data_IF_962971997389
#
_entry.id   IF_962971997389
#
_cell.length_a   1.000
_cell.length_b   1.000
_cell.length_c   1.000
_cell.angle_alpha   90.00
_cell.angle_beta   90.00
_cell.angle_gamma   90.00
#
_symmetry.space_group_name_H-M   'P 1'
#
loop_
_entity.id
_entity.type
_entity.pdbx_description
1 polymer ?
#
# COMPACT_ATOMS: atom_id res chain seq x y z
N UNK A 1 -4.66 30.59 -18.07
CA UNK A 1 -4.74 28.97 -17.89
C UNK A 1 -5.48 28.62 -17.54
N UNK A 2 -6.11 27.50 -17.48
CA UNK A 2 -6.46 26.01 -16.56
C UNK A 2 -5.28 25.29 -16.08
N UNK A 3 -5.94 25.60 -14.64
CA UNK A 3 -4.33 24.62 -13.56
C UNK A 3 -4.04 23.17 -13.98
N UNK A 4 -4.97 22.19 -14.37
CA UNK A 4 -5.01 20.92 -15.07
C UNK A 4 -3.95 21.08 -16.45
N UNK A 5 -4.09 21.88 -17.58
CA UNK A 5 -3.32 22.13 -18.64
C UNK A 5 -2.14 22.46 -18.37
N UNK A 6 -1.98 23.96 -17.13
CA UNK A 6 -0.93 24.38 -17.00
C UNK A 6 0.04 23.57 -16.13
N UNK A 7 -0.28 22.45 -15.54
CA UNK A 7 0.36 21.46 -14.70
C UNK A 7 1.50 20.85 -15.99
N UNK A 8 0.87 20.03 -16.82
CA UNK A 8 0.81 19.18 -17.76
C UNK A 8 1.59 19.72 -18.87
N UNK A 9 1.23 20.86 -19.36
CA UNK A 9 2.21 21.77 -20.39
C UNK A 9 3.43 22.22 -19.06
N UNK A 10 4.03 22.26 -18.05
CA UNK A 10 5.11 22.56 -17.20
C UNK A 10 5.82 21.53 -16.83
N UNK A 11 5.47 20.63 -17.36
CA UNK A 11 6.12 18.98 -17.01
C UNK A 11 5.87 18.72 -15.35
N UNK A 12 5.28 19.32 -14.73
CA UNK A 12 4.70 19.23 -13.11
C UNK A 12 3.97 16.99 -13.42
N UNK A 13 3.14 17.29 -14.45
CA UNK A 13 2.53 15.95 -14.84
C UNK A 13 3.02 15.13 -16.44
N UNK A 14 2.95 13.55 -16.06
CA UNK A 14 3.23 12.98 -17.03
C UNK A 14 2.08 13.42 -18.10
N UNK A 15 0.58 13.75 -18.09
CA UNK A 15 -0.02 13.29 -18.39
C UNK A 15 -1.24 14.71 -17.99
N UNK A 16 -2.16 15.00 -18.72
CA UNK A 16 -3.52 15.70 -18.09
C UNK A 16 -4.32 15.08 -17.31
N UNK A 17 -4.49 13.93 -17.10
CA UNK A 17 -5.36 12.80 -16.33
C UNK A 17 -4.45 13.12 -15.04
N UNK A 18 -2.91 12.70 -15.09
CA UNK A 18 -1.84 12.79 -14.04
C UNK A 18 -1.78 14.27 -13.52
N UNK A 19 -1.92 15.32 -14.22
CA UNK A 19 -2.53 16.49 -13.09
C UNK A 19 -3.66 16.57 -12.69
N UNK A 20 -4.74 16.75 -13.03
CA UNK A 20 -6.23 16.08 -12.45
C UNK A 20 -6.05 15.38 -11.60
N UNK A 21 -5.04 14.37 -11.10
CA UNK A 21 -4.94 13.06 -10.06
C UNK A 21 -4.06 14.30 -8.62
N UNK A 22 -2.72 14.72 -9.36
CA UNK A 22 -2.27 15.58 -8.82
C UNK A 22 -3.15 16.58 -7.73
N UNK A 23 -3.81 17.90 -8.84
CA UNK A 23 -4.55 18.66 -8.02
C UNK A 23 -5.55 18.50 -7.30
N UNK A 24 -6.22 17.13 -7.49
CA UNK A 24 -7.44 16.75 -6.70
C UNK A 24 -7.02 15.93 -5.61
N UNK A 25 -5.97 15.42 -5.64
CA UNK A 25 -5.24 15.19 -4.43
C UNK A 25 -4.34 16.03 -3.31
N UNK A 26 -4.67 17.20 -3.74
CA UNK A 26 -3.87 18.88 -2.96
C UNK A 26 -2.51 18.93 -3.37
N UNK A 27 -1.66 18.04 -4.19
CA UNK A 27 -0.40 17.93 -4.38
C UNK A 27 0.00 19.22 -5.55
N UNK A 28 -0.80 20.18 -5.78
CA UNK A 28 -0.17 20.73 -6.65
C UNK A 28 -0.29 22.39 -5.90
N UNK A 29 0.67 22.88 -5.33
CA UNK A 29 0.79 24.24 -5.53
C UNK A 29 0.85 25.30 -6.03
N UNK A 30 0.05 26.29 -5.94
CA UNK A 30 -0.17 27.87 -6.31
C UNK A 30 0.15 28.98 -5.54
N UNK A 31 1.52 29.18 -5.87
CA UNK A 31 2.18 30.51 -5.04
C UNK A 31 2.21 30.05 -3.64
N UNK A 32 2.68 28.82 -3.55
CA UNK A 32 2.39 27.95 -2.06
C UNK A 32 1.55 27.42 -1.26
N UNK A 33 0.10 27.85 -2.23
CA UNK A 33 -0.90 27.01 -1.53
C UNK A 33 -1.75 25.80 -1.97
N UNK A 34 -1.81 25.26 -1.59
CA UNK A 34 -2.59 23.39 -1.82
C UNK A 34 -3.92 24.45 -2.84
N UNK A 35 -4.05 23.92 -4.32
CA UNK A 35 -5.07 23.71 -4.58
C UNK A 35 -6.00 22.97 -5.46
N UNK A 36 -7.16 21.86 -5.23
CA UNK A 36 -7.94 20.77 -5.05
C UNK A 36 -8.83 21.22 -6.15
N UNK A 37 -8.49 22.18 -6.94
CA UNK A 37 -9.80 22.18 -8.29
C UNK A 37 -8.84 22.45 -9.52
N UNK A 38 -8.80 21.01 -10.64
CA UNK A 38 -8.05 21.07 -11.67
C UNK A 38 -8.64 22.08 -12.28
N UNK A 39 -10.03 22.70 -13.22
CA UNK A 39 -10.11 23.54 -13.71
C UNK A 39 -10.08 24.88 -13.17
N UNK A 40 -9.32 25.29 -12.10
CA UNK A 40 -8.88 26.20 -11.41
C UNK A 40 -8.41 27.37 -12.31
N UNK A 41 -9.08 29.12 -12.71
CA UNK A 41 -8.02 29.71 -13.80
C UNK A 41 -6.47 29.85 -12.85
N UNK A 42 -5.54 29.91 -13.48
CA UNK A 42 -4.27 30.47 -13.39
C UNK A 42 -3.58 31.72 -14.31
N UNK A 43 -2.83 32.41 -13.53
CA UNK A 43 -2.18 33.31 -14.13
C UNK A 43 -1.03 32.25 -15.04
N UNK A 44 -0.52 32.81 -16.38
CA UNK A 44 0.39 32.26 -17.20
C UNK A 44 1.72 32.50 -16.96
N UNK A 45 1.72 32.81 -15.56
CA UNK A 45 3.61 33.14 -15.11
C UNK A 45 2.72 33.15 -13.04
N UNK A 46 1.53 32.37 -13.06
CA UNK A 46 1.81 32.13 -11.73
C UNK A 46 3.04 30.99 -11.58
N UNK A 47 3.72 31.19 -10.42
CA UNK A 47 4.33 29.90 -9.41
C UNK A 47 3.83 28.68 -9.54
N UNK A 48 3.78 27.46 -10.05
CA UNK A 48 3.04 26.45 -9.69
C UNK A 48 4.22 25.26 -9.45
N UNK A 49 4.37 24.61 -8.38
CA UNK A 49 5.19 23.75 -8.09
C UNK A 49 4.34 22.17 -7.34
N UNK A 50 5.04 21.10 -7.12
CA UNK A 50 4.05 20.07 -6.37
C UNK A 50 4.87 20.02 -4.92
N UNK A 51 3.28 20.03 -4.20
CA UNK A 51 3.81 19.69 -2.71
C UNK A 51 4.19 18.60 -2.84
N UNK A 52 5.65 18.18 -2.08
CA UNK A 52 6.36 17.56 -2.31
C UNK A 52 6.81 16.42 -3.47
N UNK A 53 7.73 17.15 -4.11
CA UNK A 53 8.57 16.29 -5.69
C UNK A 53 8.55 14.55 -5.48
N UNK A 54 8.37 14.00 -4.22
CA UNK A 54 8.22 12.72 -4.09
C UNK A 54 6.75 12.19 -4.97
N UNK A 55 5.79 12.61 -5.07
CA UNK A 55 4.07 12.40 -5.38
C UNK A 55 4.45 12.60 -7.03
N UNK A 56 5.12 13.45 -7.33
CA UNK A 56 5.33 13.19 -8.79
C UNK A 56 6.29 12.28 -9.50
N UNK A 57 7.09 11.89 -8.55
CA UNK A 57 8.20 10.62 -8.71
C UNK A 57 7.67 9.42 -8.66
N UNK A 58 6.84 9.17 -7.93
CA UNK A 58 6.15 7.58 -8.02
C UNK A 58 4.85 7.99 -9.17
N UNK A 59 4.78 6.64 -9.74
CA UNK A 59 3.86 6.00 -10.56
C UNK A 59 2.34 6.21 -10.02
N UNK A 60 2.07 6.24 -9.09
CA UNK A 60 0.86 6.21 -8.28
C UNK A 60 1.03 6.73 -6.63
N UNK A 61 0.05 7.61 -5.83
CA UNK A 61 -0.39 7.30 -4.76
C UNK A 61 0.09 6.23 -3.90
N UNK A 62 -0.48 5.54 -4.12
CA UNK A 62 -0.26 4.09 -3.63
C UNK A 62 1.60 3.69 -2.83
N UNK A 63 2.60 4.54 -3.79
CA UNK A 63 3.47 4.41 -3.53
C UNK A 63 3.64 4.85 -1.91
N UNK A 64 3.64 6.28 -1.82
CA UNK A 64 3.50 6.82 -0.63
C UNK A 64 2.72 5.90 0.79
N UNK A 65 1.86 4.94 0.14
CA UNK A 65 1.78 4.37 1.44
C UNK A 65 2.26 3.20 1.77
N UNK A 66 2.88 2.65 1.05
CA UNK A 66 4.06 1.60 1.01
C UNK A 66 5.13 2.39 1.81
N UNK A 67 5.60 3.44 1.41
CA UNK A 67 7.00 4.43 1.92
C UNK A 67 6.81 4.53 3.48
N UNK A 68 5.64 5.21 3.57
CA UNK A 68 5.59 5.08 4.88
C UNK A 68 5.03 3.66 6.00
N UNK A 69 4.52 3.06 5.51
CA UNK A 69 4.60 1.27 6.48
C UNK A 69 5.94 1.23 6.28
N UNK A 70 7.02 1.38 5.23
CA UNK A 70 8.41 0.54 5.48
C UNK A 70 8.96 1.67 6.02
N UNK A 71 9.29 2.73 6.35
CA UNK A 71 9.77 3.97 7.16
C UNK A 71 9.26 3.69 8.51
N UNK A 72 7.74 3.37 9.19
CA UNK A 72 7.63 2.66 10.15
C UNK A 72 8.20 1.40 10.65
N UNK A 73 8.72 0.33 9.82
CA UNK A 73 8.70 -1.26 10.06
C UNK A 73 10.02 -0.90 10.09
N UNK A 74 11.49 -0.56 9.21
CA UNK A 74 12.61 -0.60 8.94
C UNK A 74 13.13 -0.64 10.33
N UNK A 75 13.31 0.73 10.96
CA UNK A 75 13.50 0.73 12.61
C UNK A 75 13.71 -0.47 13.09
N UNK A 76 12.40 -1.69 13.06
CA UNK A 76 12.14 -2.74 13.73
C UNK A 76 12.65 -3.90 13.07
N UNK A 77 12.92 -3.69 11.86
CA UNK A 77 13.89 -5.00 11.18
C UNK A 77 13.34 -5.35 10.25
N UNK A 78 11.92 -4.47 9.19
CA UNK A 78 11.51 -4.59 8.16
C UNK A 78 12.80 -4.31 7.06
N UNK A 79 13.88 -5.76 6.58
CA UNK A 79 14.32 -5.02 5.21
C UNK A 79 13.86 -5.34 4.04
N UNK A 80 13.98 -4.61 3.00
CA UNK A 80 13.56 -4.75 1.55
C UNK A 80 14.61 -5.43 0.34
N UNK A 81 15.62 -4.80 0.87
CA UNK A 81 16.93 -4.59 -0.13
C UNK A 81 17.56 -6.11 0.06
N UNK A 82 17.63 -6.69 -1.29
CA UNK A 82 17.97 -8.21 -1.78
C UNK A 82 16.95 -8.55 -1.47
N UNK A 83 15.74 -8.87 -1.65
CA UNK A 83 14.62 -9.66 -1.37
C UNK A 83 14.02 -9.87 -2.74
N UNK A 84 13.74 -11.12 -2.86
CA UNK A 84 12.96 -10.97 -4.06
C UNK A 84 11.50 -10.88 -3.35
N UNK A 85 10.28 -10.20 -3.70
CA UNK A 85 9.13 -9.59 -3.31
C UNK A 85 8.29 -9.93 -4.11
N UNK A 86 6.60 -9.90 -3.55
CA UNK A 86 5.37 -10.31 -4.43
C UNK A 86 4.60 -8.82 -4.05
N UNK A 87 4.28 -8.26 -5.30
CA UNK A 87 3.63 -7.17 -5.32
C UNK A 87 2.06 -7.56 -5.69
N UNK A 88 1.01 -8.02 -4.89
CA UNK A 88 -0.21 -8.69 -4.11
C UNK A 88 -1.51 -7.36 -5.16
N UNK A 89 -1.59 -7.10 -6.22
CA UNK A 89 -2.12 -5.67 -6.54
C UNK A 89 -1.76 -5.17 -6.85
N UNK A 90 -0.45 -5.14 -7.83
CA UNK A 90 0.28 -4.12 -8.68
C UNK A 90 -0.40 -2.82 -8.81
N UNK A 91 -1.56 -2.81 -9.77
CA UNK A 91 -2.19 -1.96 -10.41
C UNK A 91 -1.37 -1.49 -11.06
N UNK A 92 -0.84 -0.07 -11.33
CA UNK A 92 -0.23 1.21 -11.90
C UNK A 92 1.30 0.77 -11.62
N UNK A 93 1.77 0.06 -10.36
CA UNK A 93 2.62 -0.42 -9.95
C UNK A 93 3.54 0.55 -9.12
N UNK A 94 3.01 0.80 -8.15
CA UNK A 94 2.95 1.92 -7.81
C UNK A 94 4.44 1.27 -6.23
N UNK A 95 3.63 0.26 -5.32
CA UNK A 95 4.19 -0.70 -4.29
C UNK A 95 5.52 -1.09 -4.98
N UNK A 96 5.45 -1.96 -6.55
CA UNK A 96 6.48 -2.00 -7.23
C UNK A 96 7.47 -1.22 -7.26
N UNK A 97 7.45 -0.09 -7.82
CA UNK A 97 8.16 1.24 -7.81
C UNK A 97 9.04 1.28 -6.38
N UNK A 98 8.81 1.34 -5.05
CA UNK A 98 8.92 1.46 -3.54
C UNK A 98 9.57 0.29 -3.81
N UNK A 99 9.57 -1.08 -3.89
CA UNK A 99 10.21 -2.16 -3.87
C UNK A 99 11.91 -2.17 -4.28
N UNK A 100 11.55 -1.78 -6.06
CA UNK A 100 12.53 -1.37 -6.59
C UNK A 100 13.59 -0.28 -5.76
N UNK A 101 13.65 0.65 -5.54
CA UNK A 101 13.91 1.63 -5.09
C UNK A 101 14.51 1.63 -4.17
N UNK A 102 13.78 0.37 -2.78
CA UNK A 102 13.95 -0.01 -1.53
C UNK A 102 15.49 -0.94 -1.74
N UNK A 103 15.55 -1.11 -3.37
CA UNK A 103 16.57 -2.65 -3.28
C UNK A 103 16.25 -3.83 -3.50
N UNK A 104 14.59 -4.02 -3.43
CA UNK A 104 14.41 -5.64 -4.09
C UNK A 104 15.44 -5.87 -5.42
N UNK A 105 16.04 -7.18 -5.07
CA UNK A 105 16.53 -7.56 -5.88
C UNK A 105 15.82 -8.07 -7.04
N UNK A 106 14.38 -8.75 -7.07
CA UNK A 106 13.13 -9.11 -7.74
C UNK A 106 11.70 -8.84 -6.97
N UNK A 107 10.69 -8.16 -8.53
CA UNK A 107 9.84 -7.81 -7.80
C UNK A 107 8.45 -8.78 -8.89
N UNK A 108 8.20 -9.98 -8.38
CA UNK A 108 6.78 -10.23 -8.80
C UNK A 108 5.44 -9.50 -8.64
N UNK A 109 5.15 -8.76 -9.65
CA UNK A 109 4.05 -7.99 -9.15
C UNK A 109 2.69 -8.74 -10.09
N UNK A 110 2.00 -8.96 -9.51
CA UNK A 110 0.27 -10.06 -9.81
C UNK A 110 -0.78 -8.73 -9.63
N UNK A 111 -1.44 -8.49 -10.72
CA UNK A 111 -2.68 -8.19 -10.84
C UNK A 111 -3.89 -8.95 -11.71
N UNK A 112 -5.45 -8.74 -10.86
CA UNK A 112 -6.18 -9.01 -11.53
C UNK A 112 -6.52 -8.48 -13.26
N UNK A 113 -6.75 -7.18 -13.11
CA UNK A 113 -6.17 -6.26 -14.45
C UNK A 113 -5.12 -6.73 -15.55
N UNK A 114 -5.07 -5.88 -16.36
CA UNK A 114 -4.89 -5.85 -17.98
C UNK A 114 -4.20 -4.81 -18.14
N UNK A 115 -2.73 -4.66 -18.94
CA UNK A 115 -2.26 -3.82 -19.57
C UNK A 115 -2.09 -2.44 -17.73
N UNK A 116 -1.35 -2.46 -17.11
CA UNK A 116 -2.05 -1.98 -16.14
C UNK A 116 -0.48 -0.56 -15.46
N UNK A 117 0.23 -2.07 -15.11
CA UNK A 117 1.74 -1.20 -14.97
C UNK A 117 2.15 -0.08 -15.88
N UNK A 118 2.69 0.92 -15.31
CA UNK A 118 3.27 1.80 -15.92
C UNK A 118 4.63 1.33 -16.71
N UNK A 119 4.69 2.13 -17.67
CA UNK A 119 5.69 1.71 -18.59
C UNK A 119 7.21 1.50 -18.40
N UNK A 120 7.40 2.36 -17.15
CA UNK A 120 8.88 2.68 -16.56
C UNK A 120 8.72 1.46 -15.48
N UNK A 121 7.99 0.87 -15.07
CA UNK A 121 8.24 -0.50 -14.28
C UNK A 121 8.31 -1.85 -15.08
N UNK A 122 7.28 -1.41 -15.76
CA UNK A 122 8.03 -2.95 -16.88
C UNK A 122 9.27 -2.99 -17.59
N UNK A 123 9.43 -1.73 -17.71
CA UNK A 123 10.99 -1.72 -18.35
C UNK A 123 11.70 -2.11 -17.45
N UNK A 124 11.96 -2.18 -16.30
CA UNK A 124 12.91 -2.43 -15.27
C UNK A 124 12.84 -4.21 -15.33
N UNK A 125 14.19 -4.52 -15.55
CA UNK A 125 14.56 -5.57 -15.48
C UNK A 125 14.82 -6.44 -14.82
N UNK A 126 14.29 -6.18 -13.20
CA UNK A 126 14.18 -6.72 -11.62
C UNK A 126 12.39 -7.00 -11.82
N UNK A 127 11.55 -6.85 -13.13
CA UNK A 127 10.28 -6.94 -12.41
C UNK A 127 9.66 -8.17 -13.39
N UNK A 128 9.23 -9.12 -12.79
CA UNK A 128 7.85 -9.53 -13.46
C UNK A 128 6.89 -9.46 -13.59
N UNK A 129 5.77 -9.07 -14.82
CA UNK A 129 4.41 -8.98 -14.72
C UNK A 129 4.27 -9.80 -14.64
N UNK A 130 2.69 -9.96 -14.07
CA UNK A 130 1.60 -11.49 -14.17
C UNK A 130 0.25 -10.76 -13.89
N UNK A 131 -0.37 -10.53 -15.31
CA UNK A 131 -1.88 -9.93 -15.09
C UNK A 131 -2.70 -10.98 -15.08
N UNK A 132 -3.88 -10.49 -15.16
CA UNK A 132 -4.79 -11.07 -15.11
C UNK A 132 -4.98 -12.84 -13.99
N UNK A 133 -4.39 -12.65 -12.88
CA UNK A 133 -3.90 -13.74 -11.84
C UNK A 133 -4.64 -13.22 -10.82
N UNK A 134 -5.32 -14.17 -10.18
CA UNK A 134 -6.13 -14.09 -9.00
C UNK A 134 -5.31 -14.10 -7.78
N UNK A 135 -5.08 -13.63 -6.84
CA UNK A 135 -3.93 -13.86 -6.17
C UNK A 135 -4.33 -15.10 -4.74
N UNK A 136 -5.68 -15.02 -4.80
CA UNK A 136 -6.09 -16.62 -4.27
C UNK A 136 -5.90 -17.90 -4.76
N UNK A 137 -5.22 -17.53 -5.87
CA UNK A 137 -4.99 -18.94 -7.06
C UNK A 137 -3.74 -19.36 -7.07
N UNK A 138 -2.97 -18.38 -6.42
CA UNK A 138 -1.16 -18.76 -6.11
C UNK A 138 -1.09 -20.04 -5.62
N UNK A 139 -0.17 -20.61 -5.72
CA UNK A 139 0.07 -21.93 -4.94
C UNK A 139 1.71 -22.02 -5.18
N UNK A 140 2.12 -22.79 -3.98
CA UNK A 140 3.71 -23.36 -4.43
C UNK A 140 4.75 -23.52 -5.45
N UNK A 141 3.27 -24.02 -6.17
CA UNK A 141 3.89 -24.43 -7.73
C UNK A 141 3.95 -23.30 -8.62
N UNK A 142 3.26 -22.07 -8.89
CA UNK A 142 2.87 -20.99 -9.50
C UNK A 142 4.71 -20.38 -9.23
N UNK A 143 4.60 -19.79 -10.85
CA UNK A 143 6.04 -19.76 -10.53
C UNK A 143 6.59 -18.19 -9.91
N UNK A 144 7.74 -17.66 -9.45
CA UNK A 144 7.72 -17.03 -8.47
C UNK A 144 7.54 -17.33 -6.41
N UNK A 145 6.83 -18.47 -6.75
CA UNK A 145 6.51 -18.94 -4.93
C UNK A 145 8.05 -19.10 -4.39
N UNK A 146 7.76 -19.03 -2.99
CA UNK A 146 9.51 -19.10 -2.10
C UNK A 146 10.11 -17.46 -2.41
N UNK A 147 8.72 -16.28 -2.76
CA UNK A 147 9.51 -15.08 -1.78
C UNK A 147 9.51 -14.22 -0.23
N UNK A 148 10.38 -14.24 -0.53
CA UNK A 148 10.39 -13.35 0.98
C UNK A 148 9.89 -12.42 1.37
N UNK A 149 9.26 -11.29 0.21
CA UNK A 149 8.64 -10.41 1.09
C UNK A 149 7.58 -10.91 0.54
N UNK A 150 6.38 -10.24 1.20
CA UNK A 150 4.93 -9.94 0.06
C UNK A 150 4.15 -8.89 1.08
N UNK A 151 3.82 -8.11 -0.24
CA UNK A 151 2.98 -6.25 -0.22
C UNK A 151 1.49 -6.47 -0.40
N UNK A 152 0.89 -6.25 -0.16
CA UNK A 152 -0.93 -6.15 -0.84
C UNK A 152 -1.71 -4.44 -0.84
N UNK A 153 -2.08 -5.00 -1.65
CA UNK A 153 -2.93 -3.51 -1.99
C UNK A 153 -4.13 -3.86 -2.62
N UNK A 154 -4.80 -4.35 -2.01
CA UNK A 154 -6.39 -5.50 -2.84
C UNK A 154 -7.18 -4.90 -2.38
N UNK A 155 -8.30 -4.50 -3.56
CA UNK A 155 -9.35 -4.08 -3.77
C UNK A 155 -10.62 -5.09 -3.94
N UNK A 156 -12.04 -4.74 -3.60
CA UNK A 156 -13.10 -5.35 -3.28
C UNK A 156 -12.86 -7.02 -2.96
N UNK A 157 -11.89 -7.18 -2.27
CA UNK A 157 -11.81 -8.56 -1.63
C UNK A 157 -11.31 -8.31 -0.11
N UNK A 158 -11.68 -8.93 0.87
CA UNK A 158 -11.34 -9.29 2.36
C UNK A 158 -10.01 -9.92 2.25
N UNK A 159 -8.49 -9.27 2.63
CA UNK A 159 -7.41 -10.00 3.28
C UNK A 159 -8.03 -11.29 4.01
N UNK A 160 -8.92 -11.79 4.69
CA UNK A 160 -9.36 -13.37 5.14
C UNK A 160 -9.49 -13.98 4.06
N UNK A 161 -9.42 -14.10 2.51
CA UNK A 161 -9.63 -14.79 1.21
C UNK A 161 -8.78 -15.00 0.68
N UNK A 162 -7.09 -14.41 1.25
CA UNK A 162 -6.06 -14.38 0.40
C UNK A 162 -4.86 -14.34 1.91
N UNK A 163 -5.02 -14.88 2.37
CA UNK A 163 -4.05 -14.65 3.46
C UNK A 163 -3.63 -15.81 3.46
N UNK A 164 -4.37 -17.05 3.37
CA UNK A 164 -3.84 -18.62 3.38
C UNK A 164 -2.96 -18.43 1.86
N UNK A 165 -3.41 -18.23 0.66
CA UNK A 165 -2.75 -18.22 -0.34
C UNK A 165 -1.57 -17.80 -0.42
N UNK A 166 -1.49 -16.56 0.35
CA UNK A 166 -0.10 -15.78 0.15
C UNK A 166 0.89 -16.35 1.03
N UNK A 167 0.74 -16.81 2.15
CA UNK A 167 1.09 -17.69 3.19
C UNK A 167 1.82 -18.85 2.54
N UNK A 168 1.01 -19.29 1.87
CA UNK A 168 1.46 -21.14 1.11
C UNK A 168 2.37 -20.50 0.20
N UNK A 169 1.80 -19.26 -0.40
CA UNK A 169 2.75 -18.91 -1.42
C UNK A 169 4.48 -18.86 -0.90
N UNK A 170 4.50 -18.14 0.06
CA UNK A 170 5.86 -16.75 0.09
C UNK A 170 6.67 -18.15 0.66
N UNK A 171 7.94 -18.14 1.24
CA UNK A 171 8.82 -18.41 1.86
C UNK A 171 8.19 -18.81 3.31
N UNK A 172 8.55 -19.70 4.28
CA UNK A 172 8.73 -20.07 5.70
C UNK A 172 8.64 -18.67 6.41
N UNK A 173 10.27 -18.08 6.23
CA UNK A 173 10.35 -17.16 6.92
C UNK A 173 10.20 -15.64 6.32
N UNK A 174 9.28 -15.70 5.48
CA UNK A 174 8.72 -14.09 4.80
C UNK A 174 8.31 -13.18 5.79
N UNK A 175 8.15 -12.14 5.19
CA UNK A 175 7.43 -11.06 5.77
C UNK A 175 6.28 -10.76 4.93
N UNK A 176 5.00 -10.55 5.69
CA UNK A 176 3.80 -10.37 4.70
C UNK A 176 3.72 -8.67 5.38
N UNK A 177 3.69 -7.59 4.74
CA UNK A 177 3.34 -6.02 4.96
C UNK A 177 1.92 -6.10 4.32
N UNK A 178 1.02 -6.46 4.73
CA UNK A 178 -0.53 -6.09 4.27
C UNK A 178 -1.50 -5.37 4.40
N UNK A 179 -1.93 -4.66 3.45
CA UNK A 179 -2.92 -3.39 3.54
C UNK A 179 -4.31 -3.45 3.98
N UNK A 180 -4.68 -3.51 5.46
CA UNK A 180 -6.67 -3.10 5.36
C UNK A 180 -6.95 -2.36 5.53
N UNK A 181 -7.79 -2.32 4.54
CA UNK A 181 -9.17 -1.17 3.69
C UNK A 181 -10.57 -2.00 4.77
N UNK A 182 -11.31 -1.59 5.92
CA UNK A 182 -11.55 -1.17 6.89
C UNK A 182 -13.14 -1.55 5.60
N UNK A 183 -13.26 -0.91 4.83
CA UNK A 183 -14.12 -1.11 3.83
C UNK A 183 -14.27 -2.25 3.10
N UNK A 184 -13.29 -2.87 3.27
CA UNK A 184 -13.65 -4.46 2.35
C UNK A 184 -13.57 -5.46 3.46
N UNK A 185 -13.84 -5.47 4.43
CA UNK A 185 -13.64 -6.29 5.62
C UNK A 185 -14.88 -6.03 6.69
N UNK A 186 -15.60 -4.83 6.79
CA UNK A 186 -16.45 -4.72 7.76
C UNK A 186 -18.26 -5.16 7.27
N UNK A 187 -18.19 -6.04 5.64
CA UNK A 187 -19.64 -6.16 5.08
C UNK A 187 -20.42 -5.11 4.93
N UNK A 188 -21.30 -5.22 4.06
CA UNK A 188 -21.97 -4.20 3.36
C UNK A 188 -22.90 -3.33 4.37
N UNK A 189 -23.72 -4.09 5.51
CA UNK A 189 -24.06 -3.24 6.25
C UNK A 189 -23.69 -2.31 7.15
N UNK A 190 -22.31 -2.21 7.49
CA UNK A 190 -21.12 -1.15 8.00
C UNK A 190 -20.66 -0.33 7.34
N UNK A 191 -20.95 -0.26 5.97
CA UNK A 191 -20.86 0.96 4.90
C UNK A 191 -21.61 2.18 5.09
N UNK A 192 -21.05 2.98 5.63
CA UNK A 192 -22.15 4.00 5.09
C UNK A 192 -21.61 4.72 3.85
N UNK A 193 -22.85 6.16 3.76
CA UNK A 193 -22.70 6.65 2.34
C UNK A 193 -21.41 7.07 2.16
N UNK A 194 -21.54 6.62 0.36
CA UNK A 194 -19.92 6.39 -0.41
C UNK A 194 -19.06 5.39 -0.01
N UNK A 195 -19.74 4.23 0.66
CA UNK A 195 -18.50 3.56 1.05
C UNK A 195 -17.47 3.74 1.69
N UNK A 196 -17.77 4.53 3.23
CA UNK A 196 -16.90 4.80 4.05
C UNK A 196 -17.10 4.37 5.40
N UNK A 197 -16.30 3.58 5.98
CA UNK A 197 -15.88 3.32 7.55
C UNK A 197 -15.55 4.03 8.53
N UNK A 198 -16.98 4.95 8.65
CA UNK A 198 -16.66 6.43 9.91
C UNK A 198 -16.62 5.84 11.36
N UNK A 199 -17.03 4.89 11.74
CA UNK A 199 -17.01 4.26 13.02
C UNK A 199 -15.23 3.62 13.67
N UNK A 200 -14.81 4.25 13.99
CA UNK A 200 -13.63 3.80 14.71
C UNK A 200 -13.79 2.69 15.23
N UNK A 201 -14.75 1.84 16.08
CA UNK A 201 -14.77 0.36 16.38
C UNK A 201 -14.96 -0.34 15.11
N UNK A 202 -15.75 -0.01 14.21
CA UNK A 202 -15.79 -1.02 12.97
C UNK A 202 -14.49 -0.46 11.73
N UNK A 203 -13.60 0.18 11.78
CA UNK A 203 -12.60 0.06 11.90
C UNK A 203 -11.38 -1.15 12.75
N UNK A 204 -11.37 -1.11 14.12
CA UNK A 204 -10.56 -1.54 14.83
C UNK A 204 -11.23 -3.52 14.55
N UNK A 205 -12.44 -3.46 14.73
CA UNK A 205 -12.85 -4.65 14.09
C UNK A 205 -12.43 -5.26 13.22
N UNK A 206 -12.19 -4.64 12.02
CA UNK A 206 -11.56 -4.47 10.83
C UNK A 206 -10.15 -5.74 10.62
N UNK A 207 -9.35 -4.67 11.21
CA UNK A 207 -7.74 -5.18 11.95
C UNK A 207 -7.91 -6.05 12.77
N UNK A 208 -8.49 -6.00 13.56
CA UNK A 208 -8.48 -7.47 14.64
C UNK A 208 -8.78 -8.75 14.01
N UNK A 209 -9.51 -8.65 12.88
CA UNK A 209 -10.63 -9.50 12.20
C UNK A 209 -9.28 -10.87 11.36
N UNK A 210 -8.49 -9.43 10.45
CA UNK A 210 -6.93 -9.63 9.67
C UNK A 210 -5.87 -9.99 10.33
N UNK A 211 -5.81 -9.63 11.75
CA UNK A 211 -4.78 -9.96 12.73
C UNK A 211 -4.99 -11.31 13.05
N UNK A 212 -5.80 -11.42 13.73
CA UNK A 212 -6.67 -13.08 13.69
C UNK A 212 -6.49 -13.79 12.90
N UNK A 213 -6.52 -13.74 11.52
CA UNK A 213 -6.46 -14.83 10.50
C UNK A 213 -5.17 -14.71 10.12
N UNK A 214 -4.13 -14.09 10.30
CA UNK A 214 -2.89 -13.91 10.31
C UNK A 214 -2.13 -15.04 11.13
N UNK A 215 -3.05 -14.82 12.23
CA UNK A 215 -2.15 -15.57 13.10
C UNK A 215 -3.02 -17.21 13.73
N UNK A 216 -3.70 -17.33 12.91
CA UNK A 216 -4.26 -18.54 12.38
C UNK A 216 -3.66 -19.09 11.47
N UNK A 217 -3.34 -18.15 10.38
CA UNK A 217 -2.40 -18.75 9.81
C UNK A 217 -0.67 -19.53 10.17
N UNK A 218 -0.12 -18.78 11.51
CA UNK A 218 0.84 -18.98 11.37
C UNK A 218 1.70 -17.83 11.85
N UNK A 219 1.44 -16.76 11.76
CA UNK A 219 2.31 -15.59 11.45
C UNK A 219 2.53 -14.82 12.73
N UNK A 220 3.14 -14.24 13.60
CA UNK A 220 3.48 -13.58 14.15
C UNK A 220 3.45 -12.33 13.86
N UNK A 221 2.64 -11.37 14.74
CA UNK A 221 2.34 -9.99 14.51
C UNK A 221 3.74 -9.00 15.01
N UNK A 222 4.25 -8.28 13.98
CA UNK A 222 5.55 -6.87 14.72
C UNK A 222 4.32 -5.78 14.92
N UNK A 223 3.73 -5.31 13.54
CA UNK A 223 3.63 -3.98 13.80
C UNK A 223 2.21 -3.45 13.25
N UNK A 224 1.27 -2.95 13.29
CA UNK A 224 0.40 -2.56 12.94
C UNK A 224 0.63 -0.67 12.76
N UNK A 225 0.20 -0.41 11.57
CA UNK A 225 0.47 0.60 11.61
C UNK A 225 -1.12 1.88 10.42
N UNK A 226 -1.45 2.58 10.91
CA UNK A 226 -2.24 4.38 10.19
C UNK A 226 -1.85 4.11 8.97
N UNK A 227 -2.16 3.74 7.79
CA UNK A 227 -1.87 4.55 6.82
C UNK A 227 -1.75 6.41 6.11
N UNK A 228 -0.50 7.15 5.97
CA UNK A 228 -0.29 7.80 6.31
C UNK A 228 -0.94 8.67 5.40
N UNK A 229 -1.69 8.14 3.74
CA UNK A 229 -2.01 8.67 2.83
C UNK A 229 -3.95 8.33 2.79
N UNK A 230 -4.61 9.11 2.89
CA UNK A 230 -5.90 8.28 3.45
C UNK A 230 -6.58 8.10 1.70
N UNK A 231 -7.35 7.09 1.35
CA UNK A 231 -7.79 5.83 0.75
C UNK A 231 -8.64 6.83 -0.58
N UNK A 232 -9.25 6.24 -1.36
CA UNK A 232 -9.70 7.26 -2.68
C UNK A 232 -11.08 8.27 -2.48
N UNK A 233 -11.85 7.62 -1.35
CA UNK A 233 -13.47 7.72 -0.87
C UNK A 233 -13.26 8.92 0.55
N UNK A 234 -11.46 8.85 0.99
CA UNK A 234 -11.58 9.24 2.48
C UNK A 234 -11.37 8.52 3.81
N UNK A 235 -11.11 7.02 3.48
CA UNK A 235 -11.05 5.47 3.94
C UNK A 235 -9.57 5.77 4.67
N UNK A 236 -9.88 5.50 6.04
CA UNK A 236 -8.89 5.33 7.07
C UNK A 236 -8.24 4.17 6.34
N UNK A 237 -7.02 4.13 5.98
CA UNK A 237 -6.42 2.54 6.01
C UNK A 237 -5.61 2.28 6.70
N UNK A 238 -4.91 0.68 6.82
CA UNK A 238 -3.93 0.29 8.08
C UNK A 238 -3.46 -0.84 6.70
N UNK A 239 -1.71 -0.97 7.80
CA UNK A 239 -0.89 -2.11 7.63
C UNK A 239 -0.91 -2.82 8.76
N UNK A 240 -0.46 -4.16 8.34
CA UNK A 240 -0.02 -5.18 9.37
C UNK A 240 0.94 -6.00 8.93
N UNK A 241 1.89 -6.07 9.25
CA UNK A 241 3.53 -6.82 9.47
C UNK A 241 3.32 -8.05 10.23
N UNK A 242 3.27 -9.25 9.69
CA UNK A 242 3.87 -10.29 10.62
C UNK A 242 4.50 -11.06 9.55
N UNK A 243 5.41 -12.45 10.55
CA UNK A 243 6.03 -13.33 9.86
C UNK A 243 5.57 -14.84 10.56
N UNK A 244 5.98 -15.85 9.33
CA UNK A 244 6.12 -17.09 10.09
C UNK A 244 6.86 -17.85 11.19
N UNK A 245 8.12 -17.70 10.35
CA UNK A 245 9.61 -18.03 11.51
C UNK A 245 10.23 -17.39 11.29
N UNK A 246 10.02 -15.99 12.73
CA UNK A 246 11.38 -15.49 13.25
C UNK A 246 12.45 -15.87 14.15
N UNK A 247 11.80 -17.13 14.83
CA UNK A 247 13.29 -17.61 15.65
C UNK A 247 13.99 -18.33 15.00
N UNK A 248 14.47 -18.08 13.44
CA UNK A 248 15.63 -18.51 12.44
C UNK A 248 16.88 -17.51 12.78
N UNK A 249 16.20 -16.22 13.18
CA UNK A 249 17.24 -15.43 13.20
C UNK A 249 17.85 -14.79 14.82
N UNK A 250 18.80 -14.80 15.06
CA UNK A 250 19.64 -14.79 16.13
C UNK A 250 19.29 -13.04 17.04
N UNK A 251 20.19 -12.49 17.87
CA UNK A 251 20.00 -11.38 18.65
C UNK A 251 19.86 -9.88 17.36
N UNK A 252 18.49 -9.54 16.93
CA UNK A 252 18.47 -8.31 16.22
C UNK A 252 17.24 -8.82 15.83
N UNK A 253 16.39 -9.50 16.22
CA UNK A 253 15.15 -9.37 15.35
C UNK A 253 13.64 -8.60 15.82
N UNK A 254 12.60 -8.13 15.02
CA UNK A 254 11.55 -7.51 15.44
C UNK A 254 10.72 -8.34 16.65
N UNK A 255 10.41 -7.88 17.58
CA UNK A 255 9.54 -7.87 18.44
C UNK A 255 7.87 -8.78 17.77
N UNK A 256 7.63 -9.85 18.35
CA UNK A 256 6.32 -10.24 18.56
C UNK A 256 5.05 -9.67 19.71
N UNK A 257 4.33 -8.88 19.24
CA UNK A 257 3.31 -8.36 19.78
C UNK A 257 2.58 -9.71 20.58
N UNK A 258 2.10 -9.04 21.79
CA UNK A 258 1.19 -10.23 22.36
C UNK A 258 -0.20 -9.55 22.03
N UNK A 259 -1.46 -10.37 22.79
CA UNK A 259 -2.41 -9.99 22.53
C UNK A 259 -3.00 -8.55 23.18
N UNK A 260 -2.15 -7.75 24.25
CA UNK A 260 -2.58 -6.71 24.83
C UNK A 260 -1.91 -5.59 24.24
N UNK A 261 -0.80 -5.64 23.68
CA UNK A 261 -0.11 -5.18 22.88
C UNK A 261 -1.13 -4.52 21.19
N UNK A 262 -1.33 -5.58 20.52
CA UNK A 262 -2.26 -5.66 19.79
C UNK A 262 -3.11 -5.15 19.78
N UNK A 263 -3.87 -5.43 20.69
CA UNK A 263 -5.08 -4.45 20.80
C UNK A 263 -4.80 -2.95 21.68
N UNK A 264 -3.98 -3.04 22.18
CA UNK A 264 -3.41 -1.23 22.00
C UNK A 264 -3.07 -0.84 20.93
N UNK A 265 -2.37 -1.40 20.12
CA UNK A 265 -1.62 -0.87 18.65
C UNK A 265 -2.99 -0.88 17.85
N UNK A 266 -3.98 -1.46 17.90
CA UNK A 266 -5.19 -1.24 17.12
C UNK A 266 -5.89 0.13 17.79
N UNK A 267 -6.25 0.35 18.70
CA UNK A 267 -6.83 1.21 19.42
C UNK A 267 -5.91 2.66 19.18
N UNK A 268 -5.13 2.73 19.46
CA UNK A 268 -4.05 3.71 19.24
C UNK A 268 -4.31 4.18 17.49
N UNK A 269 -3.53 3.05 16.75
CA UNK A 269 -3.90 3.44 14.94
C UNK A 269 -5.43 3.95 14.62
N UNK A 270 -6.67 3.34 14.99
CA UNK A 270 -8.08 3.92 14.47
C UNK A 270 -8.37 5.11 15.35
N UNK A 271 -7.48 5.95 16.04
CA UNK A 271 -8.07 7.16 16.88
C UNK A 271 -8.77 6.63 18.32
N UNK A 272 -8.64 6.19 18.76
CA UNK A 272 -9.30 5.79 19.88
C UNK A 272 -8.63 6.89 21.11
N UNK A 273 -9.76 7.61 21.33
CA UNK A 273 -10.16 8.59 22.52
C UNK A 273 -9.03 8.05 23.60
N UNK A 274 -8.66 8.76 24.48
CA UNK A 274 -7.90 9.03 26.03
C UNK A 274 -9.12 9.68 26.41
#
# INVERSE_FOLDING_TARGET
>A
MRLDRAVAARGLARSRTHAHELITAGLVLVSGEPVTKPSADVADDADISLADGAAAHYVSRAALKLVGALDACEPLGLVVSGRDCLDAGASTGGFTQVLLERGARHVLAVDVGHDQLAPVVVADPRVTSREGVNVKDLTTSSEGAGVSLVVADLSFISLTHVIDPLVAFAADDADLLLMVKPQFEVGRARLGSGGVVRDARDRADAVARVVAHMRAAGLGIHSIERSTVPGPAGNVEFFVWGSGSWQARGAGAPPVLDDDQIAHRIDVAVGGAR
#
